data_IF_804877609990
#
_entry.id   IF_804877609990
#
_cell.length_a   1.000
_cell.length_b   1.000
_cell.length_c   1.000
_cell.angle_alpha   90.00
_cell.angle_beta   90.00
_cell.angle_gamma   90.00
#
_symmetry.space_group_name_H-M   'P 1'
#
loop_
_entity.id
_entity.type
_entity.pdbx_description
1 polymer ?
#
# COMPACT_ATOMS: atom_id res chain seq x y z
N UNK A 1 -21.12 -26.71 -24.14
CA UNK A 1 -20.04 -26.48 -22.94
C UNK A 1 -19.96 -27.36 -21.84
N UNK A 2 -18.93 -27.57 -21.66
CA UNK A 2 -18.46 -28.12 -20.87
C UNK A 2 -18.46 -28.07 -18.85
N UNK A 3 -18.70 -29.00 -17.68
CA UNK A 3 -18.41 -29.05 -16.77
C UNK A 3 -16.85 -28.19 -16.35
N UNK A 4 -15.91 -28.39 -17.22
CA UNK A 4 -14.64 -27.52 -16.83
C UNK A 4 -14.59 -26.37 -16.85
N UNK A 5 -15.34 -25.61 -18.13
CA UNK A 5 -15.49 -23.92 -18.40
C UNK A 5 -16.48 -23.39 -17.34
N UNK A 6 -17.17 -24.08 -16.03
CA UNK A 6 -17.73 -23.54 -15.18
C UNK A 6 -16.92 -23.50 -13.65
N UNK A 7 -16.11 -24.69 -13.88
CA UNK A 7 -15.50 -24.22 -12.56
C UNK A 7 -14.27 -23.64 -12.63
N UNK A 8 -13.65 -23.67 -13.92
CA UNK A 8 -12.66 -22.34 -13.99
C UNK A 8 -13.15 -21.04 -13.92
N UNK A 9 -13.79 -20.43 -14.07
CA UNK A 9 -14.77 -19.29 -14.08
C UNK A 9 -14.81 -18.84 -12.18
N UNK A 10 -15.10 -19.83 -11.57
CA UNK A 10 -15.56 -19.57 -10.19
C UNK A 10 -14.27 -18.90 -9.50
N UNK A 11 -12.99 -20.11 -9.71
CA UNK A 11 -12.03 -19.94 -9.69
C UNK A 11 -10.96 -18.46 -9.88
N UNK A 12 -11.20 -18.42 -10.79
CA UNK A 12 -10.59 -16.95 -11.73
C UNK A 12 -11.38 -15.90 -10.35
N UNK A 13 -12.45 -15.98 -9.95
CA UNK A 13 -13.16 -14.68 -9.25
C UNK A 13 -12.44 -14.91 -8.23
N UNK A 14 -12.33 -16.22 -7.18
CA UNK A 14 -11.70 -16.43 -6.04
C UNK A 14 -10.37 -16.01 -6.01
N UNK A 15 -9.41 -15.81 -7.16
CA UNK A 15 -7.85 -15.44 -7.18
C UNK A 15 -7.99 -13.99 -7.35
N UNK A 16 -8.61 -13.18 -8.10
CA UNK A 16 -9.38 -12.02 -8.22
C UNK A 16 -9.52 -11.43 -6.61
N UNK A 17 -10.39 -12.11 -6.03
CA UNK A 17 -10.53 -11.85 -4.68
C UNK A 17 -9.37 -11.33 -3.83
N UNK A 18 -9.08 -12.54 -3.72
CA UNK A 18 -7.99 -12.66 -3.01
C UNK A 18 -6.60 -11.67 -3.36
N UNK A 19 -6.76 -11.64 -4.57
CA UNK A 19 -5.45 -10.55 -4.90
C UNK A 19 -5.94 -8.75 -4.55
N UNK A 20 -6.77 -8.93 -4.55
CA UNK A 20 -7.35 -7.66 -3.98
C UNK A 20 -7.23 -7.63 -2.37
N UNK A 21 -7.64 -8.46 -1.63
CA UNK A 21 -7.62 -8.49 -0.02
C UNK A 21 -5.90 -8.28 0.72
N UNK A 22 -5.15 -9.21 -0.68
CA UNK A 22 -3.57 -8.74 -0.30
C UNK A 22 -3.15 -7.38 -0.68
N UNK A 23 -3.86 -6.66 -1.55
CA UNK A 23 -3.63 -5.34 -2.36
C UNK A 23 -4.36 -4.43 -1.17
N UNK A 24 -4.96 -4.18 -0.47
CA UNK A 24 -5.83 -3.71 0.70
C UNK A 24 -5.08 -3.59 1.60
N UNK A 25 -4.91 -4.82 2.45
CA UNK A 25 -3.47 -5.23 3.37
C UNK A 25 -2.47 -4.72 3.07
N UNK A 26 -1.97 -4.36 1.65
CA UNK A 26 -0.36 -4.02 1.53
C UNK A 26 -0.43 -2.15 1.48
N UNK A 27 -1.49 -1.88 0.82
CA UNK A 27 -1.63 -0.36 1.05
C UNK A 27 -2.31 0.24 2.50
N UNK A 28 -2.88 -0.68 3.05
CA UNK A 28 -3.05 -0.15 4.55
C UNK A 28 -1.64 -0.65 5.64
N UNK A 29 -0.57 -1.12 4.99
CA UNK A 29 0.51 -1.80 5.67
C UNK A 29 0.95 -0.31 5.24
N UNK A 30 1.01 -0.05 3.78
CA UNK A 30 1.94 1.44 3.35
C UNK A 30 1.83 2.52 4.06
N UNK A 31 0.50 3.07 4.10
CA UNK A 31 -0.03 4.09 4.81
C UNK A 31 0.55 4.05 6.74
N UNK A 32 0.10 3.10 6.90
CA UNK A 32 0.94 3.01 7.90
C UNK A 32 2.33 3.22 8.34
N UNK A 33 3.11 2.80 7.64
CA UNK A 33 4.42 2.91 7.81
C UNK A 33 4.53 4.59 7.28
N UNK A 34 3.51 5.03 6.31
CA UNK A 34 4.14 6.73 5.89
C UNK A 34 3.99 7.31 6.69
N UNK A 35 3.04 7.31 7.45
CA UNK A 35 2.38 8.11 8.82
C UNK A 35 3.71 8.04 9.86
N UNK A 36 4.05 6.53 10.22
CA UNK A 36 5.57 6.52 11.19
C UNK A 36 6.59 7.18 10.55
N UNK A 37 7.00 6.96 9.23
CA UNK A 37 8.28 7.86 8.59
C UNK A 37 7.72 8.99 8.46
N UNK A 38 6.77 9.92 8.37
CA UNK A 38 6.65 11.48 8.83
C UNK A 38 6.69 11.38 10.30
N UNK A 39 6.20 10.65 11.11
CA UNK A 39 6.54 10.65 12.39
C UNK A 39 7.77 11.07 12.83
N UNK A 40 8.53 9.70 12.34
CA UNK A 40 10.42 10.03 12.57
C UNK A 40 10.97 11.05 12.14
N UNK A 41 10.53 11.67 10.94
CA UNK A 41 11.05 13.07 10.11
C UNK A 41 10.77 14.36 11.10
N UNK A 42 9.35 14.11 11.79
CA UNK A 42 9.54 15.41 13.32
C UNK A 42 10.21 15.42 13.81
N UNK A 43 10.56 13.59 14.57
CA UNK A 43 11.75 13.79 15.63
C UNK A 43 13.09 14.32 15.20
N UNK A 44 13.39 13.53 13.53
CA UNK A 44 14.79 14.08 13.65
C UNK A 44 15.05 15.18 13.11
N UNK A 45 13.94 16.19 12.84
CA UNK A 45 13.85 17.47 12.78
C UNK A 45 13.75 18.65 13.97
N UNK A 46 13.24 17.74 15.08
CA UNK A 46 13.23 18.50 16.60
C UNK A 46 15.07 18.00 17.17
N UNK A 47 15.49 17.22 16.97
CA UNK A 47 17.04 16.69 17.50
C UNK A 47 17.71 17.33 16.66
N UNK A 48 17.39 17.86 15.13
CA UNK A 48 18.39 19.16 14.67
C UNK A 48 18.63 19.83 14.86
N UNK A 49 17.34 20.78 15.47
CA UNK A 49 17.20 21.78 15.98
C UNK A 49 17.88 22.29 17.33
N UNK A 50 17.56 21.14 17.90
CA UNK A 50 18.26 21.05 19.46
C UNK A 50 19.91 20.85 19.34
N UNK A 51 20.35 19.83 18.47
CA UNK A 51 21.55 20.13 18.33
C UNK A 51 22.04 21.74 17.90
N UNK A 52 21.78 22.61 17.07
CA UNK A 52 21.88 23.72 16.79
C UNK A 52 22.04 24.25 17.81
N UNK A 53 20.93 24.55 18.68
CA UNK A 53 20.52 25.07 19.68
C UNK A 53 21.44 24.93 20.62
N UNK A 54 22.10 23.63 20.91
CA UNK A 54 23.31 22.71 22.04
C UNK A 54 24.63 23.71 21.47
N UNK A 55 24.94 23.67 19.89
CA UNK A 55 26.13 24.09 19.35
C UNK A 55 26.06 25.67 19.55
N UNK A 56 24.98 26.46 19.14
CA UNK A 56 24.77 27.88 19.24
C UNK A 56 24.76 27.96 21.70
N UNK A 57 25.03 27.57 21.95
CA UNK A 57 25.09 28.10 23.89
C UNK A 57 26.61 27.13 23.75
N UNK A 58 27.79 26.85 22.74
CA UNK A 58 28.68 26.18 22.91
C UNK A 58 28.80 24.90 24.19
N UNK A 59 27.54 24.23 24.28
CA UNK A 59 27.37 23.20 24.48
C UNK A 59 27.78 21.60 24.36
N UNK A 60 29.19 21.75 24.59
CA UNK A 60 29.55 20.64 23.33
C UNK A 60 28.88 18.97 23.96
N UNK A 61 28.52 19.09 25.21
CA UNK A 61 28.22 17.58 25.79
C UNK A 61 26.73 17.07 25.39
N UNK A 62 25.42 18.10 25.40
CA UNK A 62 24.24 18.28 25.02
C UNK A 62 24.28 18.19 23.48
N UNK A 63 25.77 18.70 22.24
CA UNK A 63 25.40 19.16 21.37
C UNK A 63 25.75 17.52 20.89
N UNK A 64 26.35 16.70 21.39
CA UNK A 64 26.80 15.31 21.32
C UNK A 64 25.71 14.33 21.49
N UNK A 65 25.01 14.44 22.79
CA UNK A 65 23.47 13.56 22.74
C UNK A 65 22.69 13.42 22.09
N UNK A 66 22.58 15.40 21.63
CA UNK A 66 21.62 15.72 20.66
C UNK A 66 21.55 14.61 19.34
N UNK A 67 23.22 14.79 18.91
CA UNK A 67 23.13 14.18 17.69
C UNK A 67 23.11 12.50 17.43
N UNK A 68 23.25 12.21 18.52
CA UNK A 68 23.46 10.76 19.04
C UNK A 68 21.63 10.56 18.79
N UNK A 69 21.06 11.55 18.94
CA UNK A 69 19.23 11.14 19.50
C UNK A 69 18.92 11.12 18.00
N UNK A 70 19.49 11.86 16.96
CA UNK A 70 19.17 12.58 15.96
C UNK A 70 19.52 11.24 14.73
N UNK A 71 20.76 10.64 14.99
CA UNK A 71 21.16 9.61 14.35
C UNK A 71 20.46 8.44 14.46
N UNK A 72 19.97 8.01 16.07
CA UNK A 72 18.92 7.00 15.71
C UNK A 72 17.65 7.29 15.10
N UNK A 73 16.77 8.79 15.28
CA UNK A 73 16.11 9.10 14.57
C UNK A 73 15.75 9.12 12.55
N UNK A 74 17.33 9.02 12.43
CA UNK A 74 17.43 9.17 10.77
C UNK A 74 17.35 7.89 10.55
N UNK A 75 18.21 7.22 11.71
CA UNK A 75 18.05 5.36 11.18
C UNK A 75 16.79 4.84 10.87
N UNK A 76 15.94 5.04 12.13
CA UNK A 76 14.45 4.79 12.17
C UNK A 76 13.65 5.44 10.87
N UNK A 77 14.06 6.47 10.42
CA UNK A 77 13.00 7.49 8.88
C UNK A 77 13.43 6.27 7.97
N UNK A 78 14.95 5.88 7.70
CA UNK A 78 15.67 5.17 6.55
C UNK A 78 15.02 3.88 6.47
N UNK A 79 15.11 3.06 7.96
CA UNK A 79 14.00 1.58 7.65
C UNK A 79 12.94 2.10 7.52
N UNK A 80 12.27 2.58 8.04
CA UNK A 80 11.35 2.73 6.90
C UNK A 80 10.49 3.21 5.73
N UNK A 81 11.61 4.11 5.36
CA UNK A 81 11.44 4.54 4.32
C UNK A 81 11.97 2.99 2.88
N UNK A 82 13.18 2.62 3.36
CA UNK A 82 13.09 1.19 2.98
C UNK A 82 12.13 -0.07 2.78
N UNK A 83 11.11 -0.03 3.83
CA UNK A 83 10.16 -0.61 3.82
C UNK A 83 8.85 0.37 2.83
N UNK A 84 8.65 1.25 2.69
CA UNK A 84 7.70 1.73 1.55
C UNK A 84 8.44 1.87 0.23
N UNK A 85 9.23 1.85 -0.14
CA UNK A 85 9.90 1.88 -1.34
C UNK A 85 10.07 0.05 -1.98
N UNK A 86 9.79 -0.64 -1.16
CA UNK A 86 9.49 -2.36 -1.43
C UNK A 86 8.07 -2.61 -1.38
N UNK A 87 7.36 -1.70 -0.63
CA UNK A 87 6.08 -1.86 -0.36
C UNK A 87 5.18 -1.48 -1.82
N UNK A 88 5.65 -0.17 -2.02
CA UNK A 88 5.68 0.24 -3.38
C UNK A 88 5.34 -0.44 -4.73
N UNK A 89 6.66 -1.20 -4.92
CA UNK A 89 6.65 -1.96 -6.03
C UNK A 89 5.89 -3.05 -6.15
N UNK A 90 5.65 -3.55 -4.95
CA UNK A 90 5.19 -4.76 -4.71
C UNK A 90 3.26 -4.05 -4.74
N UNK A 91 3.01 -3.39 -4.47
CA UNK A 91 1.62 -2.89 -4.58
C UNK A 91 1.57 -2.38 -6.25
N UNK A 92 2.25 -2.07 -7.18
CA UNK A 92 2.32 -2.26 -8.20
C UNK A 92 2.58 -3.16 -9.15
N UNK A 93 3.07 -4.53 -8.84
CA UNK A 93 2.80 -5.16 -9.26
C UNK A 93 1.13 -5.87 -9.30
N UNK A 94 0.54 -6.15 -8.04
CA UNK A 94 -0.51 -6.64 -7.76
C UNK A 94 -1.57 -5.62 -8.42
N UNK A 95 -1.36 -4.31 -8.48
CA UNK A 95 -1.80 -3.75 -9.26
C UNK A 95 -2.46 -4.41 -10.78
N UNK A 96 -1.13 -4.33 -11.57
CA UNK A 96 -1.14 -5.09 -12.95
C UNK A 96 -1.33 -6.23 -12.92
N UNK A 97 -1.64 -7.08 -12.08
CA UNK A 97 -1.88 -8.11 -11.98
C UNK A 97 -2.94 -8.48 -11.90
N UNK A 98 -3.60 -7.55 -11.25
CA UNK A 98 -5.47 -7.33 -11.12
C UNK A 98 -6.10 -6.39 -12.49
N UNK A 99 -5.50 -5.80 -12.87
CA UNK A 99 -5.86 -5.33 -14.35
C UNK A 99 -5.60 -6.19 -15.12
N UNK A 100 -4.89 -7.35 -15.25
CA UNK A 100 -4.61 -8.36 -16.29
C UNK A 100 -5.72 -9.46 -15.82
N UNK A 101 -6.06 -9.87 -14.60
CA UNK A 101 -6.97 -11.24 -14.14
C UNK A 101 -8.17 -10.62 -14.56
N UNK A 102 -8.88 -8.99 -14.18
CA UNK A 102 -9.90 -8.56 -14.91
C UNK A 102 -10.42 -8.27 -16.18
N UNK A 103 -9.41 -7.77 -16.98
CA UNK A 103 -9.84 -7.98 -18.29
C UNK A 103 -10.09 -9.44 -19.25
N UNK A 104 -8.84 -10.23 -18.08
CA UNK A 104 -9.47 -12.07 -18.52
C UNK A 104 -10.77 -11.98 -18.51
N UNK A 105 -10.88 -11.96 -17.04
CA UNK A 105 -12.53 -12.40 -16.65
C UNK A 105 -13.88 -11.95 -17.50
N UNK A 106 -13.34 -9.94 -17.77
CA UNK A 106 -14.73 -9.43 -18.96
C UNK A 106 -14.46 -9.98 -20.09
N UNK A 107 -13.44 -10.25 -20.78
CA UNK A 107 -13.30 -11.18 -21.77
C UNK A 107 -14.38 -12.72 -22.23
N UNK A 108 -13.70 -13.48 -21.09
CA UNK A 108 -14.58 -14.97 -20.89
C UNK A 108 -16.00 -14.99 -20.60
N UNK A 109 -16.05 -13.75 -20.02
CA UNK A 109 -17.59 -13.66 -19.69
C UNK A 109 -18.35 -13.05 -20.50
N UNK A 110 -17.82 -11.94 -21.98
CA UNK A 110 -18.49 -11.69 -22.92
C UNK A 110 -18.85 -12.58 -23.94
N UNK A 111 -17.49 -13.74 -24.08
CA UNK A 111 -17.74 -14.58 -25.46
C UNK A 111 -18.35 -15.55 -24.46
N UNK A 112 -19.11 -16.00 -23.64
CA UNK A 112 -19.89 -17.02 -22.47
C UNK A 112 -21.14 -16.42 -22.79
N UNK A 113 -21.85 -16.44 -23.86
CA UNK A 113 -23.65 -15.87 -24.00
C UNK A 113 -24.33 -16.88 -23.54
N UNK A 114 -24.10 -16.92 -21.93
CA UNK A 114 -25.66 -17.30 -21.40
C UNK A 114 -25.66 -17.05 -19.61
N UNK A 115 -26.31 -16.22 -19.02
CA UNK A 115 -26.95 -15.55 -18.22
C UNK A 115 -25.60 -15.06 -17.33
N UNK A 116 -26.51 -13.27 -17.52
CA UNK A 116 -25.71 -11.78 -17.15
C UNK A 116 -26.58 -11.75 -15.83
N UNK A 117 -27.34 -12.94 -14.77
CA UNK A 117 -28.12 -12.54 -13.37
C UNK A 117 -27.07 -12.82 -12.98
N UNK A 118 -26.02 -13.28 -12.50
CA UNK A 118 -24.96 -14.02 -11.52
C UNK A 118 -24.08 -13.02 -11.31
N UNK A 119 -23.84 -12.42 -12.19
CA UNK A 119 -22.83 -11.22 -12.29
C UNK A 119 -22.68 -10.62 -11.73
N UNK A 120 -23.76 -9.69 -11.59
CA UNK A 120 -24.03 -8.42 -11.16
C UNK A 120 -23.65 -8.45 -9.73
N UNK A 121 -23.67 -9.31 -8.47
CA UNK A 121 -23.23 -9.36 -7.42
C UNK A 121 -21.57 -9.17 -7.57
N UNK A 122 -20.64 -9.75 -8.04
CA UNK A 122 -19.54 -10.34 -8.33
C UNK A 122 -18.77 -9.15 -8.91
N UNK A 123 -19.72 -8.30 -9.86
CA UNK A 123 -18.91 -7.16 -10.26
C UNK A 123 -18.72 -6.19 -9.72
N UNK A 124 -20.46 -5.85 -8.96
CA UNK A 124 -20.72 -4.83 -7.98
C UNK A 124 -19.56 -5.03 -6.42
N UNK A 125 -19.32 -5.93 -6.06
CA UNK A 125 -18.31 -6.78 -5.06
C UNK A 125 -17.01 -6.21 -5.50
N UNK A 126 -16.29 -6.32 -7.19
CA UNK A 126 -15.15 -6.06 -7.11
C UNK A 126 -14.77 -4.28 -7.41
N UNK A 127 -16.37 -3.28 -7.79
CA UNK A 127 -16.27 -2.03 -8.20
C UNK A 127 -16.19 -1.31 -6.57
N UNK A 128 -16.87 -2.04 -5.14
CA UNK A 128 -16.64 -1.26 -4.05
C UNK A 128 -15.85 -1.73 -3.68
N UNK A 129 -15.06 -3.20 -3.97
CA UNK A 129 -13.09 -3.32 -3.96
C UNK A 129 -12.30 -2.06 -4.11
N UNK A 130 -12.19 -1.79 -5.17
CA UNK A 130 -11.84 -0.72 -5.94
C UNK A 130 -12.07 0.77 -5.44
N UNK A 131 -12.95 0.95 -5.13
CA UNK A 131 -13.46 2.22 -4.47
C UNK A 131 -12.48 2.74 -3.47
N UNK A 132 -12.32 1.22 -2.34
CA UNK A 132 -11.54 1.11 -1.31
C UNK A 132 -10.21 1.13 -1.37
N UNK A 133 -10.02 0.48 -2.54
CA UNK A 133 -8.51 1.10 -2.96
C UNK A 133 -8.32 2.20 -3.49
N UNK A 134 -8.85 3.06 -4.01
CA UNK A 134 -9.05 4.37 -4.63
C UNK A 134 -9.08 5.33 -3.26
N UNK A 135 -9.52 5.06 -2.58
CA UNK A 135 -9.74 5.53 -1.03
C UNK A 135 -8.93 6.01 -0.24
N UNK A 136 -8.04 4.18 -0.34
CA UNK A 136 -6.69 4.18 0.75
C UNK A 136 -5.38 4.82 -0.16
N UNK A 137 -5.39 4.90 -1.51
CA UNK A 137 -4.75 5.49 -2.07
C UNK A 137 -4.60 7.15 -1.93
N UNK A 138 -5.79 7.71 -2.31
CA UNK A 138 -6.18 8.87 -1.79
C UNK A 138 -5.67 9.46 -0.93
N UNK A 139 -5.91 8.67 0.44
CA UNK A 139 -5.53 8.75 1.79
C UNK A 139 -3.89 8.62 1.82
N UNK A 140 -3.51 8.11 1.23
CA UNK A 140 -2.03 7.78 1.26
C UNK A 140 -1.09 8.78 0.61
N UNK A 141 -2.01 9.80 -0.69
CA UNK A 141 -1.46 10.83 -0.95
C UNK A 141 -1.36 11.86 -0.45
N UNK A 142 -2.25 12.00 0.70
CA UNK A 142 -2.98 13.31 1.39
C UNK A 142 -1.83 13.62 3.02
N UNK A 143 -1.09 12.60 3.22
CA UNK A 143 -0.45 12.42 4.32
C UNK A 143 1.33 12.67 4.03
#
# INVERSE_FOLDING_TARGET
MSLHDYIGIDLDVIHLKNLYSSLIKALTDQKIALQKYNQAEIEVNKWQRRVKLAEQKCDQKLAHLALEQKQIATATANQLKLKLDKQTVYIDNLKQKLKAGKSKLIADKMYSSRRYSSTSSAIEAFDRIEEKVLMLEAQAKAV
#
